data_IF_271064108318
#
_entry.id   IF_271064108318
#
_cell.length_a   1.000
_cell.length_b   1.000
_cell.length_c   1.000
_cell.angle_alpha   90.00
_cell.angle_beta   90.00
_cell.angle_gamma   90.00
#
_symmetry.space_group_name_H-M   'P 1'
#
loop_
_entity.id
_entity.type
_entity.pdbx_description
1 polymer ?
#
# COMPACT_ATOMS: atom_id res chain seq x y z
N UNK A 1 -15.95 10.46 0.00
CA UNK A 1 -17.32 10.92 0.06
C UNK A 1 -17.75 11.33 -1.53
N UNK A 2 -19.07 11.24 -2.26
CA UNK A 2 -19.60 11.22 -3.35
C UNK A 2 -19.18 12.95 -3.61
N UNK A 3 -19.53 14.15 -3.22
CA UNK A 3 -19.39 15.53 -3.31
C UNK A 3 -18.14 15.87 -3.56
N UNK A 4 -17.01 14.66 -3.22
CA UNK A 4 -15.27 15.11 -3.06
C UNK A 4 -14.95 14.62 -5.02
N UNK A 5 -15.53 13.36 -5.05
CA UNK A 5 -15.37 12.49 -6.12
C UNK A 5 -16.05 14.09 -7.32
N UNK A 6 -17.06 14.02 -6.82
CA UNK A 6 -18.01 14.85 -7.94
C UNK A 6 -17.13 16.46 -8.25
N UNK A 7 -16.61 16.74 -6.96
CA UNK A 7 -15.77 18.05 -7.07
C UNK A 7 -14.64 17.90 -7.73
N UNK A 8 -13.93 16.87 -7.72
CA UNK A 8 -12.86 16.15 -8.32
C UNK A 8 -12.58 15.95 -10.11
N UNK A 9 -13.38 15.56 -10.40
CA UNK A 9 -14.08 15.23 -11.70
C UNK A 9 -14.37 16.40 -12.38
N UNK A 10 -15.10 17.62 -12.02
CA UNK A 10 -15.48 18.98 -12.58
C UNK A 10 -14.09 19.67 -12.72
N UNK A 11 -12.97 19.67 -11.77
CA UNK A 11 -12.19 19.90 -11.69
C UNK A 11 -10.90 20.18 -12.74
N UNK A 12 -10.80 18.49 -12.72
CA UNK A 12 -10.14 17.97 -13.89
C UNK A 12 -10.80 18.00 -14.89
N UNK A 13 -12.11 18.31 -15.69
CA UNK A 13 -12.31 18.67 -16.94
C UNK A 13 -12.91 17.04 -17.72
N UNK A 14 -12.98 16.02 -16.15
CA UNK A 14 -13.43 14.45 -17.09
C UNK A 14 -14.65 14.89 -17.10
N UNK A 15 -15.13 14.44 -18.54
CA UNK A 15 -16.47 14.14 -19.17
C UNK A 15 -16.94 12.88 -18.82
N UNK A 16 -17.69 12.43 -17.52
CA UNK A 16 -18.11 11.39 -16.76
C UNK A 16 -19.41 11.10 -16.62
N UNK A 17 -19.76 9.74 -17.01
CA UNK A 17 -21.34 9.83 -15.76
C UNK A 17 -21.10 9.55 -14.72
N UNK A 18 -21.12 10.88 -13.57
CA UNK A 18 -21.08 10.61 -12.34
C UNK A 18 -21.74 9.36 -11.37
N UNK A 19 -23.10 9.25 -11.78
CA UNK A 19 -23.98 8.52 -11.35
C UNK A 19 -23.23 7.12 -12.02
N UNK A 20 -23.33 6.34 -12.75
CA UNK A 20 -22.94 5.27 -13.06
C UNK A 20 -21.07 5.13 -12.96
N UNK A 21 -20.15 5.65 -12.63
CA UNK A 21 -19.12 5.80 -11.80
C UNK A 21 -19.14 5.77 -10.39
N UNK A 22 -20.04 6.48 -9.96
CA UNK A 22 -20.24 6.48 -8.30
C UNK A 22 -20.59 4.93 -8.00
N UNK A 23 -21.66 4.27 -9.00
CA UNK A 23 -22.15 2.81 -8.50
C UNK A 23 -21.45 2.02 -9.08
N UNK A 24 -20.06 2.23 -9.77
CA UNK A 24 -18.93 1.28 -9.83
C UNK A 24 -17.62 1.43 -9.13
N UNK A 25 -17.93 2.09 -8.19
CA UNK A 25 -16.90 2.51 -7.16
C UNK A 25 -17.50 2.02 -5.76
N UNK A 26 -18.57 2.14 -5.56
CA UNK A 26 -19.97 1.84 -4.35
C UNK A 26 -19.87 0.59 -4.58
N UNK A 27 -19.18 -0.92 -4.35
CA UNK A 27 -19.79 -1.77 -4.79
C UNK A 27 -20.72 -2.42 -3.78
N UNK A 28 -20.37 -1.80 -2.18
CA UNK A 28 -21.15 -2.59 -1.37
C UNK A 28 -22.59 -2.21 -0.99
N UNK A 29 -22.86 -0.81 -1.85
CA UNK A 29 -23.92 0.24 -1.70
C UNK A 29 -24.06 1.17 0.16
N UNK A 30 -23.05 1.53 0.58
CA UNK A 30 -22.71 1.80 1.77
C UNK A 30 -22.51 3.70 1.47
N UNK A 31 -22.94 4.22 0.20
CA UNK A 31 -22.24 5.49 -0.06
C UNK A 31 -21.11 6.24 0.41
N UNK A 32 -20.09 4.95 0.54
CA UNK A 32 -18.54 5.60 0.12
C UNK A 32 -18.15 4.54 -0.22
N UNK A 33 -16.75 4.71 -0.78
CA UNK A 33 -15.70 3.54 -1.55
C UNK A 33 -14.51 4.07 -0.91
N UNK A 34 -13.53 2.67 -0.70
CA UNK A 34 -12.30 2.31 -0.48
C UNK A 34 -11.47 1.81 -1.20
N UNK A 35 -10.44 2.31 -0.37
CA UNK A 35 -9.60 1.13 -1.29
C UNK A 35 -9.33 -0.12 -1.67
N UNK A 36 -9.57 -0.88 -0.86
CA UNK A 36 -9.88 -2.96 -1.27
C UNK A 36 -11.10 -2.23 -2.20
N UNK A 37 -11.95 -1.53 -2.15
CA UNK A 37 -13.18 -1.41 -3.42
C UNK A 37 -12.60 -1.40 -4.63
N UNK A 38 -11.73 -0.14 -4.83
CA UNK A 38 -11.17 0.82 -5.98
C UNK A 38 -10.09 -0.03 -6.58
N UNK A 39 -8.79 -1.03 -5.49
CA UNK A 39 -8.10 -1.41 -6.44
C UNK A 39 -8.02 -2.42 -5.04
N UNK A 40 -8.65 -3.92 -5.24
CA UNK A 40 -8.22 -4.96 -4.18
C UNK A 40 -6.68 -5.46 -4.36
N UNK A 41 -6.06 -5.44 -5.52
CA UNK A 41 -4.87 -5.99 -5.27
C UNK A 41 -3.79 -5.22 -4.31
N UNK A 42 -4.26 -3.73 -4.82
CA UNK A 42 -3.40 -2.74 -4.05
C UNK A 42 -3.04 -3.11 -2.51
N UNK A 43 -4.73 -3.21 -2.19
CA UNK A 43 -4.71 -3.20 -1.04
C UNK A 43 -4.62 -4.27 -0.01
N UNK A 44 -4.61 -5.35 -0.76
CA UNK A 44 -4.08 -6.97 -0.39
C UNK A 44 -2.55 -6.81 -0.34
N UNK A 45 -2.18 -6.54 -1.19
CA UNK A 45 0.20 -5.88 -1.28
C UNK A 45 0.11 -4.87 0.01
N UNK A 46 -0.70 -3.94 0.55
CA UNK A 46 -0.25 -2.88 1.47
C UNK A 46 -0.77 -3.78 2.90
N UNK A 47 -1.84 -4.44 3.34
CA UNK A 47 -2.47 -5.26 3.94
C UNK A 47 -1.34 -6.11 4.30
N UNK A 48 -1.19 -6.65 3.51
CA UNK A 48 -0.37 -8.18 3.95
C UNK A 48 1.30 -7.37 4.62
N UNK A 49 1.79 -6.42 3.65
CA UNK A 49 2.84 -5.51 4.48
C UNK A 49 2.57 -5.16 5.67
N UNK A 50 1.54 -4.35 6.12
CA UNK A 50 1.02 -3.56 7.30
C UNK A 50 1.09 -5.12 8.33
N UNK A 51 -0.10 -6.16 8.36
CA UNK A 51 0.31 -7.22 9.26
C UNK A 51 1.86 -7.61 9.80
N UNK A 52 2.70 -7.80 8.63
CA UNK A 52 3.82 -8.71 8.78
C UNK A 52 4.32 -7.77 9.87
N UNK A 53 4.54 -5.91 9.59
CA UNK A 53 5.30 -5.70 9.89
C UNK A 53 4.89 -5.24 11.52
N UNK A 54 3.31 -4.79 11.33
CA UNK A 54 3.09 -4.83 13.28
C UNK A 54 3.26 -6.35 13.56
N UNK A 55 3.56 -7.54 12.96
CA UNK A 55 3.30 -8.58 14.29
C UNK A 55 5.37 -8.64 14.21
N UNK A 56 5.91 -8.33 13.44
CA UNK A 56 7.55 -8.63 13.38
C UNK A 56 8.02 -7.13 14.55
N UNK A 57 7.80 -6.05 14.25
CA UNK A 57 8.38 -5.17 14.31
C UNK A 57 7.32 -3.97 15.69
N UNK A 58 5.60 -4.62 15.34
CA UNK A 58 5.02 -3.45 16.48
C UNK A 58 4.68 -2.30 15.38
N UNK A 59 5.01 -1.83 14.50
CA UNK A 59 4.74 -0.95 13.32
C UNK A 59 5.26 -0.77 12.37
N UNK A 60 4.52 -0.52 10.93
CA UNK A 60 5.16 -0.09 9.75
C UNK A 60 6.10 0.82 9.77
N UNK A 61 6.22 2.13 10.61
CA UNK A 61 6.98 2.95 10.40
C UNK A 61 8.40 2.69 11.62
N UNK A 62 8.47 1.41 12.31
CA UNK A 62 9.34 1.24 13.06
C UNK A 62 10.34 0.47 12.29
N UNK A 63 9.98 -0.39 10.90
CA UNK A 63 10.60 -0.52 10.10
C UNK A 63 11.75 0.46 9.32
N UNK A 64 10.69 1.48 9.12
CA UNK A 64 12.06 2.50 8.71
C UNK A 64 13.30 2.69 9.63
N UNK A 65 13.14 2.50 10.75
CA UNK A 65 14.29 2.88 11.79
C UNK A 65 15.12 1.39 11.83
N UNK A 66 15.27 0.66 11.43
CA UNK A 66 15.79 -0.87 10.96
C UNK A 66 16.96 -0.34 10.37
N UNK A 67 18.40 -1.04 11.05
CA UNK A 67 19.73 -0.68 10.71
C UNK A 67 19.69 -1.16 9.58
N UNK A 68 19.15 -2.34 8.76
CA UNK A 68 19.19 -2.26 7.29
C UNK A 68 18.79 -1.14 6.30
N UNK A 69 17.48 -0.95 7.09
CA UNK A 69 16.64 0.07 6.16
C UNK A 69 17.66 1.83 6.48
N UNK A 70 18.55 1.83 7.42
CA UNK A 70 19.23 2.98 7.56
C UNK A 70 20.19 3.11 7.12
N UNK A 71 20.86 2.02 6.88
CA UNK A 71 22.11 1.55 5.79
C UNK A 71 21.67 1.74 4.33
N UNK A 72 20.65 1.38 4.18
CA UNK A 72 19.58 1.38 2.70
C UNK A 72 20.28 2.96 2.23
N UNK A 73 19.17 3.69 2.85
CA UNK A 73 19.60 4.75 2.76
C UNK A 73 20.71 6.20 2.56
N UNK A 74 21.89 5.70 3.60
CA UNK A 74 23.08 6.39 3.89
C UNK A 74 23.75 6.06 2.82
N UNK A 75 23.65 4.81 2.22
CA UNK A 75 24.48 4.56 0.53
C UNK A 75 24.24 5.06 -0.28
N UNK A 76 25.30 5.10 -1.35
CA UNK A 76 25.23 6.04 -2.72
C UNK A 76 24.29 4.61 -3.71
N UNK A 77 23.46 5.43 -3.86
CA UNK A 77 22.70 4.32 -5.57
C UNK A 77 22.96 5.34 -6.61
N UNK A 78 22.52 4.91 -7.67
CA UNK A 78 22.57 4.91 -8.85
C UNK A 78 23.97 5.52 -9.15
N UNK A 79 25.05 4.78 -9.19
CA UNK A 79 26.14 4.51 -8.90
C UNK A 79 27.16 5.85 -8.33
N UNK A 80 26.48 6.41 -7.17
CA UNK A 80 26.90 7.27 -6.35
C UNK A 80 25.96 8.50 -6.76
N UNK A 81 25.08 8.89 -7.54
CA UNK A 81 24.49 9.90 -8.20
C UNK A 81 23.51 10.08 -7.48
N UNK A 82 22.80 9.72 -6.04
CA UNK A 82 21.46 9.36 -5.45
C UNK A 82 22.02 9.10 -4.00
N UNK A 83 22.03 9.80 -3.14
CA UNK A 83 21.70 9.59 -1.92
C UNK A 83 20.93 10.27 -0.66
N UNK A 84 20.13 9.89 0.20
CA UNK A 84 19.02 10.66 0.90
C UNK A 84 18.87 9.60 2.07
N UNK A 85 18.81 10.10 3.82
CA UNK A 85 18.91 10.00 4.49
C UNK A 85 16.85 9.93 4.59
N UNK A 86 16.33 10.04 3.85
CA UNK A 86 14.49 10.74 4.27
C UNK A 86 13.61 9.79 3.11
N UNK A 87 14.68 9.56 2.01
CA UNK A 87 13.63 8.74 0.99
C UNK A 87 14.62 7.32 0.78
N UNK A 88 13.88 6.32 0.25
CA UNK A 88 14.94 5.08 0.09
C UNK A 88 14.28 4.79 -2.02
N UNK A 89 15.08 4.62 -2.57
CA UNK A 89 14.01 4.15 -3.75
C UNK A 89 13.54 3.07 -3.76
N UNK A 90 12.72 2.86 -4.69
CA UNK A 90 11.49 1.73 -4.44
C UNK A 90 11.57 0.22 -4.41
N UNK A 91 12.82 0.12 -5.60
CA UNK A 91 13.60 -1.57 -5.81
C UNK A 91 14.62 -1.22 -4.57
N UNK A 92 15.07 -0.63 -3.53
CA UNK A 92 15.96 -0.59 -2.55
C UNK A 92 15.18 -0.71 -1.69
N UNK A 93 13.89 -0.53 -1.30
CA UNK A 93 13.36 -0.45 -0.02
C UNK A 93 12.63 -2.21 -0.02
N UNK A 94 12.32 -2.84 -1.80
CA UNK A 94 11.65 -3.91 -1.40
C UNK A 94 12.88 -4.96 -1.82
N UNK A 95 13.91 -4.54 -1.67
CA UNK A 95 14.98 -5.51 -1.50
C UNK A 95 15.33 -5.81 -0.17
N UNK A 96 15.64 -4.76 0.87
CA UNK A 96 15.26 -4.59 2.18
C UNK A 96 14.63 -5.16 2.57
N UNK A 97 13.20 -5.17 2.45
CA UNK A 97 11.94 -6.01 3.00
C UNK A 97 12.58 -6.98 3.08
N UNK A 98 12.77 -7.80 1.77
CA UNK A 98 13.04 -8.97 1.19
C UNK A 98 14.30 -9.86 2.61
N UNK A 99 15.34 -9.04 2.33
CA UNK A 99 16.15 -8.96 3.45
C UNK A 99 15.75 -8.96 5.41
N UNK A 100 14.66 -8.24 5.50
CA UNK A 100 14.19 -8.13 7.11
C UNK A 100 13.60 -9.43 7.08
N UNK A 101 12.74 -9.96 6.24
CA UNK A 101 12.27 -11.36 6.04
C UNK A 101 10.69 -11.38 5.88
N UNK A 102 10.09 -9.70 4.77
CA UNK A 102 9.07 -9.91 4.87
C UNK A 102 8.96 -10.57 3.37
N UNK A 103 8.10 -11.64 3.63
CA UNK A 103 7.27 -12.68 2.72
C UNK A 103 7.07 -12.17 0.80
N UNK A 104 7.03 -11.00 0.96
CA UNK A 104 6.32 -10.62 -0.31
C UNK A 104 4.82 -10.74 -0.77
N UNK A 105 4.55 -10.55 -1.92
CA UNK A 105 3.54 -10.36 -2.03
C UNK A 105 3.02 -11.71 -2.85
N UNK A 106 4.17 -12.65 -3.31
CA UNK A 106 3.93 -13.82 -4.42
C UNK A 106 4.83 -13.74 -5.48
N UNK A 107 4.91 -13.04 -6.17
CA UNK A 107 5.84 -12.06 -7.21
C UNK A 107 6.62 -10.89 -6.99
N UNK A 108 7.34 -10.60 -7.78
CA UNK A 108 8.26 -9.45 -8.25
C UNK A 108 7.54 -8.32 -9.13
N UNK A 109 6.48 -8.39 -9.80
CA UNK A 109 5.11 -7.62 -9.83
C UNK A 109 4.47 -7.14 -9.03
N UNK A 110 3.77 -7.90 -8.53
CA UNK A 110 3.11 -7.29 -7.25
C UNK A 110 4.12 -7.36 -6.16
N UNK A 111 5.51 -6.95 -5.31
CA UNK A 111 6.08 -6.33 -5.39
C UNK A 111 6.05 -4.98 -5.88
N UNK A 112 5.95 -5.19 -7.00
CA UNK A 112 6.25 -3.64 -7.85
C UNK A 112 4.87 -3.37 -7.39
N UNK A 113 3.65 -2.81 -7.11
CA UNK A 113 2.19 -2.83 -6.53
C UNK A 113 2.56 -2.53 -5.58
N UNK A 114 2.93 -3.06 -4.56
CA UNK A 114 3.23 -2.61 -2.73
C UNK A 114 3.93 -0.85 -2.99
N UNK A 115 5.29 -0.92 -4.10
CA UNK A 115 5.93 0.38 -3.59
C UNK A 115 5.38 1.06 -4.60
N UNK A 116 4.64 0.53 -5.74
CA UNK A 116 3.66 1.97 -6.22
C UNK A 116 2.55 2.63 -5.54
N UNK A 117 2.23 1.73 -4.47
CA UNK A 117 1.07 2.34 -3.90
C UNK A 117 1.45 2.77 -3.13
N UNK A 118 3.21 2.70 -2.41
CA UNK A 118 3.22 3.64 -1.15
C UNK A 118 4.01 4.93 -2.09
N UNK A 119 3.69 5.09 -3.06
CA UNK A 119 4.93 6.41 -3.75
C UNK A 119 3.43 7.10 -4.83
N UNK A 120 3.40 7.74 -3.62
CA UNK A 120 2.14 9.03 -3.61
C UNK A 120 2.12 10.09 -5.25
N UNK A 121 3.61 10.08 -4.72
CA UNK A 121 4.07 10.79 -6.17
C UNK A 121 4.32 10.85 -7.32
N UNK A 122 4.57 9.23 -7.66
CA UNK A 122 5.08 8.61 -8.74
C UNK A 122 6.80 8.90 -9.28
N UNK A 123 7.30 9.19 -7.68
CA UNK A 123 8.72 9.62 -8.41
C UNK A 123 9.95 8.79 -8.10
N UNK A 124 9.17 7.31 -7.90
CA UNK A 124 10.13 6.14 -7.45
C UNK A 124 11.02 5.74 -6.87
N UNK A 125 10.21 6.18 -5.55
CA UNK A 125 11.18 6.60 -4.07
C UNK A 125 9.69 6.73 -2.75
N UNK A 126 10.35 5.82 -1.70
CA UNK A 126 9.12 5.84 -0.10
C UNK A 126 10.02 6.77 0.52
N UNK A 127 9.21 7.14 1.71
CA UNK A 127 9.89 8.06 2.58
C UNK A 127 8.60 7.74 3.53
N UNK A 128 9.79 8.00 5.00
CA UNK A 128 8.62 7.29 5.87
C UNK A 128 7.40 7.88 6.39
N UNK A 129 6.78 9.26 5.80
CA UNK A 129 5.24 9.18 5.94
C UNK A 129 4.24 8.35 5.15
N UNK A 130 4.92 7.21 4.17
CA UNK A 130 4.67 6.79 3.17
C UNK A 130 3.95 5.37 4.64
N UNK A 131 4.99 5.09 5.19
CA UNK A 131 4.63 4.01 6.16
C UNK A 131 3.54 4.62 7.51
N UNK A 132 3.90 6.20 8.49
CA UNK A 132 2.97 6.76 8.55
C UNK A 132 1.73 6.19 8.35
N UNK A 133 1.11 6.75 7.04
CA UNK A 133 0.01 6.57 6.36
C UNK A 133 -0.48 5.26 6.40
N UNK A 134 0.09 3.87 5.82
CA UNK A 134 0.47 2.52 6.78
C UNK A 134 -0.50 2.44 7.53
N UNK A 135 0.32 3.19 8.67
CA UNK A 135 0.13 2.51 10.55
C UNK A 135 -1.62 2.70 10.51
N UNK A 136 -1.92 4.03 10.07
CA UNK A 136 -3.34 5.07 10.45
C UNK A 136 -4.19 3.82 9.61
N UNK A 137 -3.81 3.79 8.42
CA UNK A 137 -5.14 2.83 7.68
C UNK A 137 -5.42 1.47 8.48
N UNK A 138 -6.79 1.52 8.28
CA UNK A 138 -7.06 0.29 9.07
C UNK A 138 -7.86 -0.42 7.88
N UNK A 139 -7.06 -1.56 7.41
CA UNK A 139 -7.82 -2.62 6.40
C UNK A 139 -8.75 -3.31 6.94
N UNK A 140 -10.06 -3.43 6.26
CA UNK A 140 -10.76 -4.50 6.63
C UNK A 140 -10.28 -5.95 7.07
N UNK A 141 -11.24 -6.45 7.89
CA UNK A 141 -10.83 -7.80 8.65
C UNK A 141 -10.48 -8.93 7.64
N UNK A 142 -11.15 -9.08 6.16
CA UNK A 142 -11.01 -9.68 5.17
C UNK A 142 -9.74 -9.66 4.58
N UNK A 143 -9.62 -8.46 4.70
CA UNK A 143 -7.49 -8.34 4.14
C UNK A 143 -6.59 -9.22 4.75
N UNK A 144 -6.80 -9.43 6.03
CA UNK A 144 -5.84 -9.72 6.67
C UNK A 144 -5.57 -10.96 7.58
N UNK A 145 -7.41 -11.66 7.96
CA UNK A 145 -7.78 -12.22 8.37
C UNK A 145 -7.09 -13.63 7.53
N UNK A 146 -6.59 -14.78 8.38
CA UNK A 146 -6.39 -16.44 7.80
C UNK A 146 -7.53 -17.04 6.89
N UNK A 147 -7.56 -17.48 5.87
CA UNK A 147 -9.04 -17.94 5.70
C UNK A 147 -9.16 -19.23 6.61
N UNK A 148 -10.52 -19.17 6.74
CA UNK A 148 -11.31 -20.03 7.65
C UNK A 148 -11.73 -21.34 6.84
N UNK A 149 -10.87 -22.22 7.08
CA UNK A 149 -11.77 -23.39 6.14
C UNK A 149 -12.86 -24.19 6.53
N UNK A 150 -12.99 -24.11 7.89
CA UNK A 150 -14.24 -24.52 8.95
C UNK A 150 -15.72 -23.57 8.50
N UNK A 151 -15.01 -22.72 8.64
CA UNK A 151 -16.70 -22.08 8.07
C UNK A 151 -16.85 -21.81 6.59
N UNK A 152 -15.64 -21.85 5.94
CA UNK A 152 -16.11 -22.60 4.17
C UNK A 152 -17.06 -23.75 3.90
N UNK A 153 -16.52 -24.94 4.62
CA UNK A 153 -17.15 -26.22 4.69
C UNK A 153 -18.58 -25.59 5.13
N UNK A 154 -18.67 -25.16 6.07
CA UNK A 154 -20.21 -25.24 6.47
C UNK A 154 -21.47 -24.19 5.82
N UNK A 155 -20.66 -23.27 4.90
CA UNK A 155 -21.37 -22.60 3.67
C UNK A 155 -21.42 -23.06 2.11
N UNK A 156 -20.92 -24.46 2.03
CA UNK A 156 -21.10 -25.56 1.22
C UNK A 156 -22.26 -26.78 1.23
#
# INVERSE_FOLDING_TARGET
DKTTLVRYCRRADLDVDLPSLWRGMDMDGDDKFAMEELDPPRALALAGLRSWAHENYGSCSVVWDQPEMVAARNRPHLNGRWVSDKKLLSGTFSTVLKRLGWPGTGSDEADGLLCSSLDLYGCGFISQPDLWWLDDWQPPEYLVEAPDLGAWAELR
#
